data_IF_545250658269
#
_entry.id   IF_545250658269
#
_cell.length_a   1.000
_cell.length_b   1.000
_cell.length_c   1.000
_cell.angle_alpha   90.00
_cell.angle_beta   90.00
_cell.angle_gamma   90.00
#
_symmetry.space_group_name_H-M   'P 1'
#
loop_
_entity.id
_entity.type
_entity.pdbx_description
1 polymer ?
#
# COMPACT_ATOMS: atom_id res chain seq x y z
N UNK A 1 -14.82 -20.86 5.35
CA UNK A 1 -13.40 -20.89 5.01
C UNK A 1 -12.92 -19.82 4.53
N UNK A 2 -13.17 -18.63 5.09
CA UNK A 2 -12.75 -17.24 4.63
C UNK A 2 -12.73 -16.29 5.54
N UNK A 3 -12.23 -15.93 7.36
CA UNK A 3 -12.26 -15.20 7.76
C UNK A 3 -10.67 -15.26 8.58
N UNK A 4 -9.94 -16.74 8.65
CA UNK A 4 -9.13 -16.70 8.87
C UNK A 4 -7.92 -16.99 8.16
N UNK A 5 -8.47 -16.76 6.79
CA UNK A 5 -7.26 -16.73 5.69
C UNK A 5 -7.36 -15.08 5.30
N UNK A 6 -7.80 -14.08 5.72
CA UNK A 6 -7.79 -13.13 5.06
C UNK A 6 -7.10 -12.16 6.23
N UNK A 7 -7.29 -12.65 7.53
CA UNK A 7 -7.22 -12.14 8.73
C UNK A 7 -5.31 -12.82 9.03
N UNK A 8 -5.00 -13.50 8.09
CA UNK A 8 -3.31 -13.83 7.81
C UNK A 8 -2.60 -13.31 6.78
N UNK A 9 -3.34 -12.48 5.94
CA UNK A 9 -2.65 -11.91 4.92
C UNK A 9 -2.47 -10.46 5.79
N UNK A 10 -3.59 -9.69 6.06
CA UNK A 10 -3.27 -8.69 6.80
C UNK A 10 -2.29 -8.19 8.04
N UNK A 11 -2.33 -9.89 8.89
CA UNK A 11 -0.78 -9.09 9.81
C UNK A 11 0.29 -9.83 9.22
N UNK A 12 0.57 -10.55 8.12
CA UNK A 12 1.54 -10.62 7.57
C UNK A 12 1.96 -9.29 6.62
N UNK A 13 1.32 -8.92 6.13
CA UNK A 13 1.38 -7.53 5.30
C UNK A 13 1.71 -6.17 6.36
N UNK A 14 0.93 -5.93 7.68
CA UNK A 14 1.41 -4.95 8.64
C UNK A 14 3.17 -5.74 9.26
N UNK A 15 3.55 -6.60 9.94
CA UNK A 15 4.67 -7.29 10.07
C UNK A 15 5.56 -6.63 8.92
N UNK A 16 5.56 -6.86 7.66
CA UNK A 16 6.63 -6.99 6.81
C UNK A 16 6.60 -4.98 6.22
N UNK A 17 5.23 -4.49 6.42
CA UNK A 17 5.62 -3.04 6.21
C UNK A 17 6.13 -2.21 7.30
N UNK A 18 5.99 -2.89 8.61
CA UNK A 18 6.34 -2.16 9.98
C UNK A 18 8.27 -2.55 10.22
N UNK A 19 8.54 -3.68 9.71
CA UNK A 19 9.65 -4.24 9.85
C UNK A 19 10.53 -2.88 8.75
N UNK A 20 10.19 -3.03 7.49
CA UNK A 20 10.84 -2.24 6.49
C UNK A 20 11.22 -0.67 6.58
N UNK A 21 9.76 0.35 7.40
CA UNK A 21 9.92 1.60 7.67
C UNK A 21 10.81 1.84 8.81
N UNK A 22 10.69 0.70 9.96
CA UNK A 22 11.83 1.39 11.21
C UNK A 22 12.67 0.70 10.29
N UNK A 23 13.61 -0.08 10.05
CA UNK A 23 14.46 -0.29 9.34
C UNK A 23 15.28 0.72 8.12
N UNK A 24 14.33 1.37 7.54
CA UNK A 24 14.61 2.07 6.11
C UNK A 24 15.03 3.44 7.26
N UNK A 25 14.12 3.30 8.06
CA UNK A 25 14.73 5.15 9.08
C UNK A 25 15.81 4.82 10.12
N UNK A 26 16.15 3.64 10.25
CA UNK A 26 17.34 3.24 11.25
C UNK A 26 18.14 3.76 10.44
N UNK A 27 18.52 2.92 8.94
CA UNK A 27 19.42 3.14 7.70
C UNK A 27 20.01 4.73 7.83
N UNK A 28 19.18 5.56 7.43
CA UNK A 28 19.07 6.90 7.07
C UNK A 28 19.52 7.52 8.63
N UNK A 29 19.05 7.15 9.59
CA UNK A 29 19.92 8.03 10.44
C UNK A 29 21.44 7.66 10.83
N UNK A 30 21.43 6.98 10.18
CA UNK A 30 22.55 5.89 10.32
C UNK A 30 23.67 6.69 9.69
N UNK A 31 23.75 7.33 8.58
CA UNK A 31 24.41 7.89 7.92
C UNK A 31 25.38 9.41 8.71
N UNK A 32 24.38 10.01 9.42
CA UNK A 32 25.47 10.91 9.94
C UNK A 32 25.24 11.07 11.27
N UNK A 33 26.07 12.22 12.01
CA UNK A 33 25.89 12.24 13.04
C UNK A 33 24.67 12.61 14.20
N UNK A 34 24.57 12.92 15.59
CA UNK A 34 23.53 12.96 16.46
C UNK A 34 22.66 14.54 15.92
N UNK A 35 23.45 15.28 15.33
CA UNK A 35 22.98 16.58 15.15
C UNK A 35 22.19 16.40 13.91
N UNK A 36 22.65 15.58 12.97
CA UNK A 36 21.76 15.43 12.08
C UNK A 36 20.61 14.42 11.45
N UNK A 37 20.19 13.92 12.73
CA UNK A 37 18.68 12.71 12.62
C UNK A 37 17.81 13.76 12.68
N UNK A 38 17.49 14.53 12.73
CA UNK A 38 16.36 15.44 12.96
C UNK A 38 16.03 15.74 11.10
N UNK A 39 17.04 16.17 10.98
CA UNK A 39 17.05 16.29 9.18
C UNK A 39 17.11 15.21 8.20
N UNK A 40 17.45 14.30 8.79
CA UNK A 40 17.37 12.80 8.08
C UNK A 40 16.05 11.84 8.33
N UNK A 41 15.55 12.29 9.16
CA UNK A 41 14.27 11.84 9.52
C UNK A 41 12.91 12.87 9.01
N UNK A 42 12.99 13.91 8.94
CA UNK A 42 12.12 14.92 7.93
C UNK A 42 12.35 14.52 6.39
N UNK A 43 13.66 14.49 5.76
CA UNK A 43 13.72 14.36 4.73
C UNK A 43 13.10 12.73 4.43
N UNK A 44 13.37 11.01 5.40
CA UNK A 44 12.59 10.46 4.64
C UNK A 44 11.50 10.52 4.83
N UNK A 45 10.51 10.97 5.78
CA UNK A 45 9.26 11.87 6.34
C UNK A 45 8.46 11.87 4.40
N UNK A 46 9.30 13.34 4.10
CA UNK A 46 8.82 13.84 3.03
C UNK A 46 8.83 12.55 2.05
N UNK A 47 9.96 12.06 1.54
CA UNK A 47 9.79 11.00 0.48
C UNK A 47 8.58 9.56 0.85
N UNK A 48 8.46 9.68 2.16
CA UNK A 48 7.26 8.43 1.86
C UNK A 48 5.92 9.58 2.08
N UNK A 49 5.71 10.55 2.11
CA UNK A 49 4.41 11.36 1.44
C UNK A 49 4.44 11.12 0.10
N UNK A 50 4.91 11.57 -0.69
CA UNK A 50 5.52 11.70 -1.80
C UNK A 50 5.01 10.69 -2.75
N UNK A 51 6.45 9.53 -1.93
CA UNK A 51 5.30 7.48 -2.40
C UNK A 51 3.85 7.43 -2.40
N UNK A 52 3.52 7.91 -1.12
CA UNK A 52 2.21 7.67 -1.00
C UNK A 52 0.75 8.65 -1.65
N UNK A 53 1.40 9.92 -2.33
CA UNK A 53 0.77 10.40 -2.74
C UNK A 53 0.49 10.29 -4.57
N UNK A 54 1.91 9.39 -5.03
CA UNK A 54 2.29 9.12 -6.36
C UNK A 54 1.02 7.20 -6.21
N UNK A 55 1.51 6.91 -5.30
CA UNK A 55 0.90 5.83 -5.26
C UNK A 55 -0.69 5.48 -4.83
N UNK A 56 -1.27 6.49 -4.40
CA UNK A 56 -2.50 6.86 -4.25
C UNK A 56 -3.50 7.16 -5.20
N UNK A 57 -2.55 8.41 -6.26
CA UNK A 57 -3.06 8.73 -7.57
C UNK A 57 -2.95 7.84 -8.64
N UNK A 58 -1.76 6.83 -8.89
CA UNK A 58 -1.80 5.34 -9.73
C UNK A 58 -2.99 4.02 -9.41
N UNK A 59 -3.41 4.28 -8.02
CA UNK A 59 -4.68 3.43 -7.23
C UNK A 59 -5.60 4.08 -7.51
N UNK A 60 -5.74 5.18 -7.47
CA UNK A 60 -6.95 6.15 -7.84
C UNK A 60 -7.78 5.83 -9.59
N UNK A 61 -6.44 5.92 -10.51
CA UNK A 61 -6.27 5.92 -11.61
C UNK A 61 -6.62 4.44 -11.93
N UNK A 62 -6.49 3.27 -11.73
CA UNK A 62 -6.50 2.35 -11.80
C UNK A 62 -7.98 1.76 -10.82
N UNK A 63 -8.72 2.31 -9.92
CA UNK A 63 -9.67 2.10 -9.54
C UNK A 63 -10.98 2.57 -10.59
N UNK A 64 -10.58 4.05 -11.04
CA UNK A 64 -11.70 4.48 -11.80
C UNK A 64 -11.79 3.93 -12.98
N UNK A 65 -11.11 3.14 -13.51
CA UNK A 65 -10.77 2.76 -14.95
C UNK A 65 -10.90 1.23 -14.84
N UNK A 66 -10.78 0.65 -13.61
CA UNK A 66 -11.07 -0.97 -13.73
C UNK A 66 -12.69 -1.20 -13.02
N UNK A 67 -13.08 -0.32 -11.70
CA UNK A 67 -13.77 -1.00 -11.00
C UNK A 67 -15.36 -0.87 -12.21
N UNK A 68 -15.86 0.31 -12.95
CA UNK A 68 -16.68 0.49 -13.55
C UNK A 68 -17.03 -0.17 -14.68
N UNK A 69 -15.86 -0.55 -15.50
CA UNK A 69 -15.66 -1.26 -16.64
C UNK A 69 -16.36 -2.56 -16.10
N UNK A 70 -16.09 -3.68 -15.36
CA UNK A 70 -16.20 -4.34 -14.44
C UNK A 70 -17.52 -4.96 -14.02
N UNK A 71 -17.50 -3.94 -13.56
CA UNK A 71 -18.98 -3.61 -12.76
C UNK A 71 -20.41 -3.93 -13.76
N UNK A 72 -19.98 -2.92 -15.04
CA UNK A 72 -21.04 -3.23 -16.30
C UNK A 72 -21.16 -4.66 -16.72
N UNK A 73 -19.67 -5.30 -17.13
CA UNK A 73 -19.41 -6.58 -17.40
C UNK A 73 -19.93 -7.75 -16.79
N UNK A 74 -19.74 -7.49 -15.34
CA UNK A 74 -20.05 -8.60 -14.40
C UNK A 74 -22.06 -8.68 -14.06
N UNK A 75 -22.47 -7.37 -14.44
CA UNK A 75 -24.01 -6.93 -14.00
C UNK A 75 -24.80 -7.54 -15.24
N UNK A 76 -25.85 -8.46 -14.86
CA UNK A 76 -26.96 -8.94 -15.62
C UNK A 76 -27.57 -8.47 -16.47
N UNK A 77 -27.88 -8.41 -17.74
CA UNK A 77 -28.66 -7.52 -18.53
C UNK A 77 -29.35 -6.86 -18.18
N UNK A 78 -30.43 -7.35 -18.06
CA UNK A 78 -31.51 -6.14 -17.34
C UNK A 78 -30.81 -4.95 -16.02
N UNK A 79 -29.99 -5.09 -15.30
CA UNK A 79 -28.90 -4.48 -14.17
C UNK A 79 -28.06 -3.70 -14.67
N UNK A 80 -27.55 -3.45 -15.79
CA UNK A 80 -26.28 -2.68 -16.30
C UNK A 80 -26.55 -1.16 -15.98
N UNK A 81 -27.96 -0.83 -15.98
CA UNK A 81 -28.15 0.92 -15.79
C UNK A 81 -27.51 0.99 -14.15
N UNK A 82 -27.25 0.20 -13.55
CA UNK A 82 -27.41 -0.14 -11.83
C UNK A 82 -26.25 0.06 -11.78
N UNK A 83 -24.85 0.06 -13.03
CA UNK A 83 -23.70 0.13 -12.69
C UNK A 83 -22.91 1.48 -12.00
N UNK A 84 -23.28 2.22 -12.68
CA UNK A 84 -23.25 3.73 -12.12
C UNK A 84 -23.11 4.01 -10.80
N UNK A 85 -24.87 3.46 -10.33
CA UNK A 85 -25.07 3.83 -9.19
C UNK A 85 -24.74 2.97 -8.12
N UNK A 86 -24.47 1.58 -8.39
CA UNK A 86 -23.12 0.61 -7.29
C UNK A 86 -21.93 1.39 -7.75
N UNK A 87 -20.86 1.90 -8.23
CA UNK A 87 -20.46 2.49 -7.68
C UNK A 87 -20.18 3.82 -7.52
N UNK A 88 -20.92 4.66 -7.65
CA UNK A 88 -21.38 5.54 -6.66
C UNK A 88 -21.61 5.69 -5.19
N UNK A 89 -22.12 4.21 -4.92
CA UNK A 89 -22.87 4.17 -2.98
C UNK A 89 -22.55 2.59 -3.24
N UNK A 90 -21.43 2.69 -2.14
CA UNK A 90 -21.09 1.49 -1.61
C UNK A 90 -22.04 1.08 -0.52
N UNK A 91 -22.77 1.84 0.39
CA UNK A 91 -24.22 1.62 0.91
C UNK A 91 -25.27 0.87 0.16
N UNK A 92 -25.51 1.38 -1.21
CA UNK A 92 -26.27 0.43 -2.14
C UNK A 92 -26.27 -1.25 -2.21
N UNK A 93 -25.15 -0.88 -2.14
CA UNK A 93 -23.97 -2.57 -2.42
C UNK A 93 -24.09 -3.53 -1.35
N UNK A 94 -24.07 -3.07 0.34
CA UNK A 94 -24.15 -3.31 1.06
C UNK A 94 -25.50 -3.24 1.47
N UNK A 95 -26.87 -3.13 0.89
CA UNK A 95 -27.80 -2.95 1.58
C UNK A 95 -28.46 -4.36 0.62
N UNK A 96 -27.95 -5.26 -0.46
CA UNK A 96 -28.34 -5.99 -0.63
C UNK A 96 -27.59 -7.16 -0.17
N UNK A 97 -28.43 -8.86 0.05
CA UNK A 97 -28.01 -9.46 0.82
C UNK A 97 -26.70 -10.37 -0.04
N UNK A 98 -25.97 -11.15 0.90
CA UNK A 98 -24.93 -11.89 0.67
C UNK A 98 -25.33 -12.63 -0.75
N UNK A 99 -24.61 -13.08 -1.85
CA UNK A 99 -25.25 -13.97 -2.75
C UNK A 99 -26.64 -13.08 -3.77
N UNK A 100 -26.71 -12.26 -3.81
CA UNK A 100 -27.10 -11.57 -4.81
C UNK A 100 -26.01 -10.94 -6.10
N UNK A 101 -26.56 -11.08 -7.49
CA UNK A 101 -25.51 -10.94 -8.57
C UNK A 101 -25.30 -9.77 -8.41
N UNK A 102 -26.12 -8.51 -8.09
CA UNK A 102 -25.43 -7.28 -7.96
C UNK A 102 -24.36 -6.92 -6.95
N UNK A 103 -24.23 -7.59 -5.84
CA UNK A 103 -23.05 -7.22 -4.88
C UNK A 103 -22.11 -8.75 -5.13
N UNK A 104 -22.77 -9.79 -5.85
CA UNK A 104 -21.16 -10.37 -6.13
C UNK A 104 -20.14 -10.10 -7.31
N UNK A 105 -21.33 -9.25 -8.22
CA UNK A 105 -20.70 -8.68 -9.72
C UNK A 105 -19.18 -7.47 -9.13
N UNK A 106 -20.10 -6.66 -8.18
CA UNK A 106 -19.20 -5.52 -7.25
C UNK A 106 -17.78 -6.88 -7.12
N UNK A 107 -18.27 -7.57 -6.01
CA UNK A 107 -17.10 -8.12 -5.15
C UNK A 107 -15.93 -8.54 -6.38
N UNK A 108 -16.65 -9.14 -6.86
CA UNK A 108 -15.27 -9.72 -8.11
C UNK A 108 -14.51 -8.59 -8.81
N UNK A 109 -15.74 -7.32 -9.35
CA UNK A 109 -14.83 -6.31 -9.84
C UNK A 109 -13.74 -5.71 -8.99
N UNK A 110 -14.38 -5.65 -7.33
CA UNK A 110 -13.33 -5.16 -6.76
C UNK A 110 -12.24 -6.16 -6.20
N UNK A 111 -12.30 -6.88 -6.36
CA UNK A 111 -10.77 -8.21 -6.45
C UNK A 111 -10.08 -8.08 -7.53
N UNK A 112 -10.55 -8.26 -8.92
CA UNK A 112 -9.66 -7.52 -9.90
C UNK A 112 -9.20 -5.83 -9.98
N UNK A 113 -9.73 -5.38 -9.50
CA UNK A 113 -9.03 -3.94 -9.30
C UNK A 113 -7.99 -4.19 -8.39
N UNK A 114 -8.25 -4.63 -6.85
CA UNK A 114 -7.37 -4.63 -5.87
C UNK A 114 -6.02 -5.64 -6.63
N UNK A 115 -6.18 -6.66 -7.38
CA UNK A 115 -5.45 -7.24 -8.10
C UNK A 115 -4.59 -6.67 -9.15
N UNK A 116 -5.43 -5.35 -9.52
CA UNK A 116 -4.28 -4.75 -10.35
C UNK A 116 -3.71 -3.89 -9.93
N UNK A 117 -4.22 -3.26 -8.85
CA UNK A 117 -3.25 -2.65 -7.68
C UNK A 117 -2.00 -3.04 -7.18
N UNK A 118 -1.84 -4.46 -7.01
CA UNK A 118 -1.14 -5.05 -6.22
C UNK A 118 -0.01 -5.65 -7.32
N UNK A 119 -0.33 -5.75 -8.66
CA UNK A 119 0.91 -5.64 -9.78
C UNK A 119 1.40 -4.76 -9.77
N UNK A 120 0.47 -3.30 -10.10
CA UNK A 120 1.61 -2.12 -10.40
C UNK A 120 2.02 -1.88 -8.78
N UNK A 121 2.10 -1.96 -7.51
CA UNK A 121 2.78 -2.08 -6.48
C UNK A 121 4.21 -2.75 -6.46
N UNK A 122 3.49 -4.21 -7.36
CA UNK A 122 5.28 -5.20 -7.46
C UNK A 122 5.83 -4.99 -8.36
N UNK A 123 5.27 -4.12 -9.58
CA UNK A 123 6.53 -3.86 -10.23
C UNK A 123 7.53 -2.37 -10.30
N UNK A 124 7.01 -2.08 -8.91
CA UNK A 124 8.01 -1.07 -8.51
C UNK A 124 9.17 -1.25 -7.21
N UNK A 125 9.26 -2.66 -7.04
CA UNK A 125 9.84 -3.32 -5.72
C UNK A 125 11.38 -3.92 -6.35
N UNK A 126 11.45 -4.37 -7.97
CA UNK A 126 12.81 -4.55 -8.55
C UNK A 126 13.63 -3.12 -8.28
N UNK A 127 12.93 -1.80 -8.91
CA UNK A 127 13.68 -0.74 -8.99
C UNK A 127 14.05 0.06 -7.05
N UNK A 128 13.32 -0.57 -6.23
CA UNK A 128 13.74 -0.24 -4.70
C UNK A 128 14.52 -1.37 -3.82
N UNK A 129 14.95 -2.68 -4.81
CA UNK A 129 15.67 -3.79 -4.30
C UNK A 129 16.82 -2.80 -4.88
N UNK A 130 16.88 -2.69 -6.74
CA UNK A 130 17.98 -2.28 -6.99
C UNK A 130 18.87 -0.99 -6.75
N UNK A 131 18.12 0.01 -5.99
CA UNK A 131 18.65 1.06 -4.93
C UNK A 131 19.19 0.68 -3.81
N UNK A 132 18.67 -0.55 -3.15
CA UNK A 132 19.47 -0.71 -1.61
C UNK A 132 20.31 -1.61 -2.23
N UNK A 133 20.94 -2.16 -3.36
CA UNK A 133 22.19 -2.93 -3.74
C UNK A 133 23.01 -1.68 -4.13
N UNK A 134 22.71 -0.64 -4.32
CA UNK A 134 23.45 0.18 -4.89
C UNK A 134 24.17 0.88 -3.41
N UNK A 135 23.56 0.82 -2.26
CA UNK A 135 23.68 1.45 -1.03
C UNK A 135 25.43 1.22 -0.63
N UNK A 136 26.18 2.13 0.11
CA UNK A 136 27.75 2.10 0.62
C UNK A 136 27.05 1.05 1.64
N UNK A 137 27.63 -0.22 2.37
CA UNK A 137 27.52 -0.64 3.31
C UNK A 137 28.43 0.11 4.65
N UNK A 138 27.57 0.35 5.70
CA UNK A 138 27.43 1.39 6.67
C UNK A 138 27.94 0.46 7.82
N UNK A 139 29.02 -0.07 8.37
CA UNK A 139 29.62 -0.69 9.23
C UNK A 139 29.39 0.29 10.90
N UNK A 140 28.38 0.15 11.49
CA UNK A 140 27.88 0.33 12.93
C UNK A 140 28.59 -0.13 13.72
N UNK A 141 29.25 -1.45 13.36
CA UNK A 141 30.63 -1.58 14.53
C UNK A 141 31.45 -0.41 14.83
N UNK A 142 32.22 0.02 13.99
CA UNK A 142 33.52 1.90 14.01
C UNK A 142 32.34 2.72 15.28
N UNK A 143 30.95 3.02 15.04
CA UNK A 143 30.33 4.14 15.69
C UNK A 143 31.14 4.49 17.30
N UNK A 144 31.74 5.06 17.65
CA UNK A 144 32.15 4.87 18.63
C UNK A 144 31.04 5.92 19.82
N UNK A 145 30.72 5.09 20.62
CA UNK A 145 29.65 5.48 21.48
C UNK A 145 29.96 6.59 22.42
N UNK A 146 29.59 7.84 22.11
CA UNK A 146 30.23 9.35 22.76
C UNK A 146 29.43 8.76 24.16
N UNK A 147 30.53 8.65 25.25
CA UNK A 147 29.84 8.84 26.53
C UNK A 147 29.83 10.07 27.54
N UNK A 148 28.36 10.13 26.86
CA UNK A 148 28.22 11.82 27.58
C UNK A 148 26.82 11.14 28.95
N UNK A 149 27.69 11.95 29.91
CA UNK A 149 27.45 11.58 30.70
C UNK A 149 25.88 13.24 31.65
N UNK A 150 25.04 12.08 31.69
CA UNK A 150 23.68 12.88 31.75
C UNK A 150 23.73 13.38 33.04
N UNK A 151 23.63 15.00 33.06
CA UNK A 151 23.67 16.09 33.70
C UNK A 151 22.02 16.23 34.26
#
# INVERSE_FOLDING_TARGET
MSLVGTTGTVIFKALAGGTLVICQQMAAMATGGHESVAVSFALVGLFTKLGGGIGSAISGAIWTSTVPFYLEKYLPTGKKHKAWELYGSIEEVLSYPIGTPERDATIQAYGVAQRRMLIAGLSILPLAVASILLWRDIRLKKVSQVRGTVF
#
